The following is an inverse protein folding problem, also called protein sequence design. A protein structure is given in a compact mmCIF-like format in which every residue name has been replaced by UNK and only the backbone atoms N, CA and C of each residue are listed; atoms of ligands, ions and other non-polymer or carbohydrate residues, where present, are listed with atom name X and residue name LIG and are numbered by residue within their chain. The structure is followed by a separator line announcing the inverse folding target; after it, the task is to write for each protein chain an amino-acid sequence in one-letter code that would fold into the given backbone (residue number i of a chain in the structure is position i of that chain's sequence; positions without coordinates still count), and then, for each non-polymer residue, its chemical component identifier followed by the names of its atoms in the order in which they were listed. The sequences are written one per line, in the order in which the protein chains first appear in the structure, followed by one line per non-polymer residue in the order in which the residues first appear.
data_IF_726290026591
#
_entry.id   IF_726290026591
#
_cell.length_a   1.000
_cell.length_b   1.000
_cell.length_c   1.000
_cell.angle_alpha   90.00
_cell.angle_beta   90.00
_cell.angle_gamma   90.00
#
_symmetry.space_group_name_H-M   'P 1'
#
loop_
_entity.id
_entity.type
_entity.pdbx_description
1 polymer ?
#
# COMPACT_ATOMS: atom_id res chain seq x y z
N UNK A 1 -9.93 -0.98 -28.33
CA UNK A 1 -11.00 -0.38 -27.21
C UNK A 1 -11.76 -0.80 -26.34
N UNK A 2 -11.90 -2.60 -26.53
CA UNK A 2 -11.95 -3.09 -24.89
C UNK A 2 -11.35 -2.76 -23.93
N UNK A 3 -10.58 -2.44 -23.60
CA UNK A 3 -9.81 -2.49 -22.86
C UNK A 3 -10.36 -1.05 -21.96
N UNK A 4 -10.86 0.05 -22.46
CA UNK A 4 -11.63 1.15 -22.40
C UNK A 4 -12.46 1.71 -22.00
N UNK A 5 -13.48 0.70 -22.62
CA UNK A 5 -14.70 0.34 -22.55
C UNK A 5 -14.78 -0.17 -20.93
N UNK A 6 -13.95 -1.58 -21.28
CA UNK A 6 -13.89 -2.09 -19.60
C UNK A 6 -13.57 -1.36 -17.91
N UNK A 7 -12.46 -0.30 -18.65
CA UNK A 7 -12.30 0.78 -17.69
C UNK A 7 -13.33 1.54 -17.45
N UNK A 8 -13.64 1.91 -18.19
CA UNK A 8 -15.04 2.67 -18.50
C UNK A 8 -16.25 2.14 -17.22
N UNK A 9 -16.91 0.99 -17.82
CA UNK A 9 -17.45 0.32 -17.01
C UNK A 9 -16.95 -0.20 -15.76
N UNK A 10 -15.80 -0.32 -15.21
CA UNK A 10 -15.65 -0.59 -13.73
C UNK A 10 -15.17 0.90 -13.38
N UNK A 11 -15.03 1.89 -13.73
CA UNK A 11 -15.13 3.66 -13.17
C UNK A 11 -16.66 3.73 -12.61
N UNK A 12 -17.36 3.15 -13.85
CA UNK A 12 -19.36 3.57 -13.47
C UNK A 12 -19.71 2.56 -12.33
N UNK A 13 -19.43 1.47 -12.08
CA UNK A 13 -19.97 0.53 -11.68
C UNK A 13 -18.73 0.48 -10.16
N UNK A 14 -17.84 1.00 -9.60
CA UNK A 14 -17.08 1.21 -8.85
C UNK A 14 -16.55 2.35 -8.64
N UNK A 15 -17.09 4.16 -8.29
CA UNK A 15 -16.93 5.25 -8.54
C UNK A 15 -15.99 5.61 -7.37
N UNK A 16 -16.17 5.09 -6.12
CA UNK A 16 -14.97 5.12 -4.97
C UNK A 16 -13.79 4.87 -5.01
N UNK A 17 -13.38 3.98 -6.09
CA UNK A 17 -11.76 3.97 -6.34
C UNK A 17 -11.29 5.28 -6.48
N UNK A 18 -11.88 5.63 -8.38
CA UNK A 18 -11.34 7.11 -9.02
C UNK A 18 -11.46 8.18 -7.87
N UNK A 19 -12.72 8.07 -6.49
CA UNK A 19 -12.61 9.02 -5.84
C UNK A 19 -11.39 8.88 -5.02
N UNK A 20 -10.98 8.12 -4.24
CA UNK A 20 -10.09 7.69 -3.32
C UNK A 20 -8.80 8.25 -4.28
N UNK A 21 -8.71 7.64 -5.34
CA UNK A 21 -7.15 8.25 -6.46
C UNK A 21 -7.23 9.14 -6.44
N UNK A 22 -8.15 9.77 -6.40
CA UNK A 22 -8.02 11.69 -6.70
C UNK A 22 -7.83 11.99 -5.11
N UNK A 23 -8.71 11.82 -4.44
CA UNK A 23 -8.63 12.12 -3.02
C UNK A 23 -7.10 12.37 -2.29
N UNK A 24 -6.31 10.84 -2.84
CA UNK A 24 -4.95 10.28 -2.15
C UNK A 24 -4.00 11.43 -3.24
N UNK A 25 -4.24 12.07 -4.18
CA UNK A 25 -3.47 11.99 -5.27
C UNK A 25 -3.20 13.83 -4.49
N UNK A 26 -4.79 14.47 -4.75
CA UNK A 26 -4.99 15.99 -3.93
C UNK A 26 -4.14 16.15 -2.67
N UNK A 27 -4.08 15.12 -1.66
CA UNK A 27 -3.58 15.17 -0.74
C UNK A 27 -2.21 15.32 -0.32
N UNK A 28 -2.03 14.24 -1.28
CA UNK A 28 -0.37 14.36 -1.74
C UNK A 28 0.17 15.49 -2.09
N UNK A 29 -0.45 16.35 -3.10
CA UNK A 29 -0.32 17.79 -3.98
C UNK A 29 -0.51 18.73 -2.88
N UNK A 30 -0.83 18.80 -1.94
CA UNK A 30 -1.53 19.53 -0.69
C UNK A 30 -0.73 19.53 0.23
N UNK A 31 -0.62 18.49 0.95
CA UNK A 31 0.40 18.73 2.03
C UNK A 31 1.99 18.01 1.77
N UNK A 32 1.87 17.36 0.70
CA UNK A 32 3.34 16.74 0.83
C UNK A 32 3.47 15.82 1.56
N UNK A 33 2.39 14.79 1.38
CA UNK A 33 2.18 13.53 2.58
C UNK A 33 1.09 12.52 3.03
N UNK A 34 0.75 11.21 2.58
CA UNK A 34 0.16 11.02 2.78
C UNK A 34 0.12 10.22 4.22
N UNK A 35 -0.75 8.95 4.82
CA UNK A 35 -0.25 8.21 5.72
C UNK A 35 -0.94 6.58 5.80
N UNK A 36 -0.54 6.13 5.81
CA UNK A 36 -1.14 4.77 5.94
C UNK A 36 -1.78 4.23 6.59
N UNK A 37 -2.54 2.94 6.88
CA UNK A 37 -3.76 2.94 7.71
C UNK A 37 -3.10 2.80 9.46
N UNK A 38 -1.98 2.20 9.34
CA UNK A 38 -1.54 2.21 10.99
C UNK A 38 -0.38 3.23 11.04
N UNK A 39 -0.90 4.50 10.17
CA UNK A 39 -0.14 6.09 10.43
C UNK A 39 1.73 6.24 9.75
N UNK A 40 2.28 4.98 9.24
CA UNK A 40 3.18 5.37 8.84
C UNK A 40 3.17 6.41 7.29
N UNK A 41 4.23 7.75 7.76
CA UNK A 41 4.10 8.80 7.11
C UNK A 41 4.60 8.47 5.25
N UNK A 42 3.98 8.66 4.41
CA UNK A 42 4.86 8.76 3.23
C UNK A 42 4.79 10.19 2.59
N UNK A 43 6.34 10.78 2.03
CA UNK A 43 6.23 11.70 1.43
C UNK A 43 6.50 12.16 0.40
N UNK A 44 6.15 13.58 -0.20
CA UNK A 44 6.02 13.81 -1.82
C UNK A 44 6.65 15.24 -1.71
N UNK A 45 8.25 14.80 -1.71
CA UNK A 45 9.21 15.91 -1.31
C UNK A 45 9.55 16.71 -2.33
N UNK A 46 9.49 16.13 -3.78
CA UNK A 46 9.98 16.60 -5.08
C UNK A 46 9.08 17.39 -5.96
N UNK A 47 9.57 18.59 -6.46
CA UNK A 47 8.16 19.29 -7.58
C UNK A 47 9.26 19.32 -8.50
N UNK A 48 8.21 19.68 -9.46
CA UNK A 48 8.10 19.87 -11.19
C UNK A 48 7.54 21.10 -11.52
N UNK A 49 7.64 21.64 -12.42
CA UNK A 49 6.84 21.95 -13.33
C UNK A 49 5.17 21.92 -13.67
N UNK A 50 4.35 23.12 -14.00
CA UNK A 50 3.13 22.43 -14.41
C UNK A 50 2.84 21.86 -15.85
N UNK A 51 4.00 22.56 -16.69
CA UNK A 51 4.03 22.27 -18.11
C UNK A 51 4.32 20.69 -18.25
N UNK A 52 3.48 20.78 -19.77
CA UNK A 52 4.05 19.44 -20.15
C UNK A 52 5.17 19.63 -20.75
N UNK A 53 5.52 18.54 -20.26
CA UNK A 53 7.21 17.92 -20.55
C UNK A 53 8.03 16.72 -19.36
N UNK A 54 8.83 16.06 -19.78
CA UNK A 54 9.42 15.68 -19.12
C UNK A 54 10.72 16.12 -18.61
N UNK A 55 10.65 16.74 -16.88
CA UNK A 55 11.15 17.66 -16.11
C UNK A 55 11.71 16.78 -15.21
N UNK A 56 13.41 16.79 -14.86
CA UNK A 56 13.67 15.88 -13.60
C UNK A 56 13.11 16.61 -12.46
N UNK A 57 12.41 15.85 -11.42
CA UNK A 57 12.00 16.57 -10.20
C UNK A 57 12.78 16.63 -9.04
N UNK A 58 12.53 18.09 -8.82
CA UNK A 58 14.17 18.21 -7.50
C UNK A 58 13.28 18.90 -6.71
N UNK A 59 14.22 18.85 -4.97
CA UNK A 59 13.68 19.91 -4.01
C UNK A 59 13.27 20.96 -3.92
N UNK A 60 12.17 21.38 -3.34
CA UNK A 60 11.59 22.86 -3.65
C UNK A 60 12.41 24.62 -4.11
N UNK A 61 13.56 24.19 -3.61
CA UNK A 61 14.60 25.59 -3.69
C UNK A 61 15.44 25.39 -4.83
N UNK A 62 15.31 24.14 -5.57
CA UNK A 62 15.93 23.89 -6.76
C UNK A 62 15.71 23.62 -7.47
N UNK A 63 13.81 23.35 -7.31
CA UNK A 63 13.04 23.51 -8.59
C UNK A 63 12.80 25.03 -9.29
N UNK A 64 12.72 25.72 -7.88
CA UNK A 64 12.34 27.32 -8.13
C UNK A 64 13.60 27.73 -9.11
N UNK A 65 14.46 27.73 -7.93
CA UNK A 65 16.19 28.29 -9.00
C UNK A 65 16.08 27.66 -10.50
N UNK A 66 15.62 26.57 -10.57
CA UNK A 66 16.22 26.08 -12.19
C UNK A 66 14.72 26.17 -13.17
N UNK A 67 13.52 25.82 -12.33
CA UNK A 67 12.38 26.32 -13.43
C UNK A 67 11.28 27.09 -12.88
N UNK A 68 11.24 27.80 -11.46
CA UNK A 68 10.60 28.89 -11.24
C UNK A 68 10.37 30.30 -13.02
N UNK A 69 11.12 30.30 -13.43
CA UNK A 69 10.58 30.87 -14.41
C UNK A 69 9.67 30.14 -15.48
N UNK A 70 9.53 28.47 -15.63
CA UNK A 70 8.85 28.19 -16.36
C UNK A 70 7.34 28.31 -16.06
N UNK A 71 6.74 28.56 -14.93
CA UNK A 71 5.24 28.59 -14.97
C UNK A 71 5.49 27.86 -13.08
N UNK A 72 4.21 27.76 -12.77
CA UNK A 72 3.53 27.51 -11.18
C UNK A 72 4.29 25.66 -10.97
N UNK A 73 4.75 25.62 -9.82
CA UNK A 73 5.35 24.42 -9.33
C UNK A 73 4.29 23.26 -9.13
N UNK A 74 4.33 22.29 -9.08
CA UNK A 74 3.79 21.68 -8.38
C UNK A 74 4.68 20.25 -7.82
N UNK A 75 3.63 19.15 -7.20
CA UNK A 75 4.57 18.47 -6.49
C UNK A 75 4.55 17.03 -7.34
N UNK A 76 5.68 16.30 -7.83
CA UNK A 76 6.11 15.13 -8.21
C UNK A 76 4.85 14.12 -7.81
N UNK A 77 4.53 13.21 -8.85
CA UNK A 77 4.69 12.40 -8.19
C UNK A 77 3.37 11.74 -7.52
N UNK A 78 1.87 12.66 -7.33
CA UNK A 78 1.40 12.00 -6.79
C UNK A 78 -0.11 11.34 -7.36
N UNK A 79 0.60 11.31 -8.73
CA UNK A 79 -0.23 10.13 -8.72
C UNK A 79 0.33 8.58 -8.32
N UNK A 80 0.86 8.28 -7.88
CA UNK A 80 1.51 7.46 -7.53
C UNK A 80 0.59 7.24 -5.48
N UNK A 81 -0.06 8.36 -5.45
CA UNK A 81 -0.47 8.33 -3.85
C UNK A 81 -1.30 7.27 -3.37
N UNK A 82 -2.52 6.64 -4.18
CA UNK A 82 -2.98 5.86 -3.78
C UNK A 82 -2.35 4.25 -4.04
N UNK A 83 -1.19 4.05 -4.68
CA UNK A 83 -0.23 2.94 -4.32
C UNK A 83 0.43 3.02 -2.93
N UNK A 84 0.65 4.18 -2.93
CA UNK A 84 1.39 4.53 -1.23
C UNK A 84 0.47 4.35 -0.23
N UNK A 85 -0.41 4.61 -0.96
CA UNK A 85 -1.65 4.16 0.43
C UNK A 85 -2.20 2.87 0.65
N UNK A 86 -2.82 2.20 -0.21
CA UNK A 86 -2.82 0.40 -0.33
C UNK A 86 -1.85 -0.16 0.08
N UNK A 87 -0.74 0.04 -1.17
CA UNK A 87 0.44 -1.00 -0.94
C UNK A 87 1.24 -1.04 0.88
N UNK A 88 1.45 0.28 0.97
CA UNK A 88 1.57 1.12 2.50
C UNK A 88 0.77 0.01 3.55
N UNK A 89 -0.80 0.11 3.37
CA UNK A 89 -1.93 -0.34 4.16
C UNK A 89 -1.47 -2.03 4.05
N UNK A 90 -1.51 -2.42 3.35
CA UNK A 90 -1.25 -3.95 3.23
C UNK A 90 0.36 -4.38 4.30
N UNK A 91 1.61 -3.60 3.99
CA UNK A 91 2.36 -3.74 4.43
C UNK A 91 2.76 -3.82 5.85
N UNK A 92 1.38 -2.61 5.93
CA UNK A 92 1.81 -2.75 7.53
C UNK A 92 0.42 -3.45 8.53
N UNK A 93 -0.42 -3.60 7.59
CA UNK A 93 -0.63 -5.40 8.12
C UNK A 93 0.00 -6.70 7.94
N UNK A 94 0.48 -6.95 7.20
CA UNK A 94 1.67 -7.96 7.24
C UNK A 94 2.53 -7.53 8.76
N UNK A 95 3.15 -6.81 8.57
CA UNK A 95 4.35 -6.49 9.71
C UNK A 95 3.39 -6.73 11.20
N UNK A 96 2.12 -6.13 11.73
CA UNK A 96 1.44 -5.96 12.88
C UNK A 96 1.02 -7.68 13.01
N UNK A 97 0.84 -8.04 11.85
CA UNK A 97 1.02 -9.56 12.15
C UNK A 97 1.66 -10.65 12.55
N UNK A 98 3.11 -10.07 11.59
CA UNK A 98 4.31 -10.98 12.14
C UNK A 98 5.00 -10.37 13.79
N UNK A 99 4.66 -9.00 14.08
CA UNK A 99 4.75 -8.72 15.26
C UNK A 99 3.85 -9.61 16.13
N UNK A 100 2.21 -9.66 16.38
CA UNK A 100 1.62 -10.22 17.42
C UNK A 100 1.68 -11.56 17.75
N UNK A 101 2.44 -12.43 16.56
CA UNK A 101 2.24 -13.74 16.06
C UNK A 101 3.33 -14.34 17.22
N UNK A 102 4.94 -13.27 16.65
CA UNK A 102 6.46 -12.79 17.47
C UNK A 102 6.08 -12.89 18.92
N UNK A 103 4.75 -11.97 19.40
CA UNK A 103 4.80 -11.77 20.99
C UNK A 103 4.13 -13.37 21.47
N UNK A 104 3.08 -14.00 20.41
CA UNK A 104 3.04 -15.21 20.91
C UNK A 104 3.67 -16.11 20.80
N UNK A 105 5.39 -16.13 20.92
CA UNK A 105 6.40 -17.19 20.15
C UNK A 105 6.08 -18.19 19.27
N UNK A 106 5.44 -17.08 18.14
CA UNK A 106 5.50 -18.20 17.09
C UNK A 106 5.96 -16.96 15.74
N UNK A 107 7.08 -17.30 15.44
CA UNK A 107 7.82 -16.83 14.71
C UNK A 107 7.76 -17.43 13.50
N UNK A 108 7.10 -16.81 12.09
CA UNK A 108 7.47 -17.07 10.81
C UNK A 108 8.72 -17.22 10.39
N UNK A 109 9.16 -18.24 9.25
CA UNK A 109 10.64 -18.55 8.84
C UNK A 109 10.79 -17.80 7.77
N UNK A 110 10.20 -17.36 6.97
CA UNK A 110 9.50 -16.86 5.66
C UNK A 110 8.71 -15.74 5.56
N UNK A 111 8.69 -14.85 4.83
CA UNK A 111 7.83 -14.10 4.18
C UNK A 111 7.87 -13.75 2.71
N UNK A 112 6.08 -13.85 2.07
CA UNK A 112 6.44 -13.23 0.56
C UNK A 112 5.21 -12.98 0.75
N UNK A 113 5.34 -11.35 0.05
CA UNK A 113 4.46 -10.72 -0.31
C UNK A 113 3.28 -10.15 1.49
N UNK A 114 1.90 -11.03 0.70
CA UNK A 114 1.25 -11.31 2.02
C UNK A 114 0.89 -12.45 2.57
N UNK A 115 1.91 -13.64 2.25
CA UNK A 115 2.54 -14.22 3.10
C UNK A 115 2.90 -14.73 4.00
N UNK A 116 2.71 -15.41 5.25
CA UNK A 116 3.49 -15.88 6.53
C UNK A 116 3.72 -17.12 6.47
N UNK A 117 5.08 -17.75 6.25
CA UNK A 117 5.06 -19.52 6.66
C UNK A 117 5.71 -19.28 7.76
N UNK A 118 4.98 -20.81 8.49
CA UNK A 118 5.40 -21.17 9.76
C UNK A 118 5.66 -22.85 10.37
N UNK A 119 6.56 -23.25 10.34
CA UNK A 119 6.61 -24.46 11.49
C UNK A 119 5.64 -24.53 12.14
N UNK A 120 4.56 -25.39 12.02
CA UNK A 120 3.72 -25.93 12.92
C UNK A 120 3.71 -26.75 13.62
N UNK A 121 3.20 -26.98 15.13
CA UNK A 121 2.91 -28.74 15.73
C UNK A 121 2.15 -29.00 15.20
N UNK A 122 1.35 -28.32 15.35
CA UNK A 122 -0.32 -28.87 14.70
C UNK A 122 -1.41 -27.97 14.80
N UNK A 123 -2.77 -28.31 14.30
CA UNK A 123 -3.65 -27.67 13.98
C UNK A 123 -4.27 -26.58 14.06
N UNK A 124 -3.59 -26.77 16.03
CA UNK A 124 -3.99 -25.52 16.99
C UNK A 124 -3.41 -24.27 16.94
N UNK A 125 -1.81 -24.19 16.55
CA UNK A 125 -0.94 -23.34 16.30
C UNK A 125 -1.14 -23.09 14.65
N UNK A 126 -1.74 -23.72 14.00
CA UNK A 126 -2.14 -22.87 12.53
C UNK A 126 -3.68 -22.10 13.06
N UNK A 127 -4.39 -22.27 13.82
CA UNK A 127 -5.66 -21.94 14.02
C UNK A 127 -5.57 -20.12 15.24
N UNK A 128 -4.40 -20.55 16.03
CA UNK A 128 -4.48 -19.41 15.97
C UNK A 128 -3.64 -18.02 15.31
N UNK A 129 -2.49 -19.06 14.87
CA UNK A 129 -1.78 -17.81 13.77
C UNK A 129 -3.03 -17.19 13.23
N UNK A 130 -3.90 -17.82 12.11
CA UNK A 130 -4.61 -17.53 11.43
C UNK A 130 -5.40 -15.95 12.18
N UNK A 131 -5.89 -16.87 13.75
CA UNK A 131 -6.81 -15.86 14.29
C UNK A 131 -5.74 -14.38 14.77
N UNK A 132 -4.76 -14.94 14.84
CA UNK A 132 -4.04 -13.36 14.83
C UNK A 132 -4.06 -12.53 13.69
N UNK A 133 -4.42 -13.26 12.51
CA UNK A 133 -3.63 -12.10 11.53
C UNK A 133 -4.93 -12.20 11.09
N UNK A 134 -6.15 -12.06 11.11
CA UNK A 134 -7.36 -11.89 10.88
C UNK A 134 -7.51 -10.85 11.68
N UNK A 135 -7.36 -10.63 12.90
CA UNK A 135 -7.85 -9.52 14.10
C UNK A 135 -6.72 -8.44 14.09
N UNK A 136 -5.59 -8.52 13.88
CA UNK A 136 -4.63 -8.20 14.53
C UNK A 136 -4.97 -6.44 14.25
N UNK A 137 -5.62 -6.22 13.11
CA UNK A 137 -6.38 -4.93 12.12
C UNK A 137 -7.72 -4.48 11.98
N UNK A 138 -8.00 -3.70 12.64
CA UNK A 138 -9.81 -3.63 12.70
C UNK A 138 -9.74 -2.82 10.98
N UNK A 139 -10.94 -3.87 10.48
CA UNK A 139 -11.13 -2.96 9.17
C UNK A 139 -12.41 -3.57 9.67
N UNK A 140 -13.45 -2.72 8.54
CA UNK A 140 -14.53 -2.07 8.01
C UNK A 140 -15.27 -3.41 7.02
N UNK A 141 -14.49 -4.15 6.45
CA UNK A 141 -14.09 -5.21 5.93
C UNK A 141 -13.53 -6.71 6.50
N UNK A 142 -14.24 -7.55 7.49
CA UNK A 142 -12.94 -8.39 8.07
C UNK A 142 -12.19 -8.94 6.98
N UNK A 143 -10.57 -8.76 7.45
CA UNK A 143 -9.67 -10.07 6.61
C UNK A 143 -10.01 -11.61 7.04
N UNK A 144 -9.65 -12.07 5.78
CA UNK A 144 -10.10 -13.89 5.29
C UNK A 144 -8.35 -14.26 5.20
N UNK A 145 -8.17 -14.92 6.37
CA UNK A 145 -6.98 -15.75 6.15
C UNK A 145 -7.15 -17.17 5.35
N UNK A 146 -6.40 -17.32 4.66
CA UNK A 146 -6.27 -18.94 3.99
C UNK A 146 -4.85 -19.42 4.50
N UNK A 147 -4.97 -20.80 5.18
CA UNK A 147 -4.25 -21.80 5.50
C UNK A 147 -4.20 -22.83 4.83
N UNK A 148 -2.87 -23.21 4.50
CA UNK A 148 -2.48 -24.50 3.50
C UNK A 148 -1.43 -24.92 4.54
N UNK A 149 -1.64 -26.30 5.19
CA UNK A 149 -0.55 -26.90 5.39
C UNK A 149 0.06 -28.50 4.57
N UNK A 150 1.63 -28.52 4.22
CA UNK A 150 2.04 -29.10 3.86
C UNK A 150 3.61 -29.64 4.55
N UNK A 151 3.63 -30.70 3.98
CA UNK A 151 5.34 -31.12 4.67
C UNK A 151 6.78 -30.13 4.17
N UNK A 152 6.25 -29.76 2.64
CA UNK A 152 7.10 -29.03 1.95
C UNK A 152 6.80 -26.95 1.22
N UNK A 153 7.35 -26.76 1.30
CA UNK A 153 6.70 -25.40 0.90
C UNK A 153 6.12 -25.09 -0.36
N UNK A 154 6.74 -25.85 -1.27
CA UNK A 154 7.04 -26.15 -2.51
C UNK A 154 5.42 -27.01 -2.94
N UNK A 155 4.90 -27.05 -2.19
CA UNK A 155 3.52 -28.27 -2.39
C UNK A 155 2.72 -27.10 -1.70
N UNK A 156 2.90 -26.12 -1.29
CA UNK A 156 1.45 -24.89 -0.91
C UNK A 156 1.19 -24.86 -2.12
N UNK A 157 -0.19 -24.63 -2.40
CA UNK A 157 -1.39 -24.09 -3.20
C UNK A 157 -1.34 -22.59 -3.29
#
# INVERSE_FOLDING_TARGET
EEAKDLLDKHHQKVPFVKQLATAASNRAGDKGQIRTLLGRLCRFDLWEPSTFGYNKPLPYDEANKKYGGMGKLRRAFTYKALNRLIQGSAADQTKKAMLDCYEQGLTPMLTVHDELCFNVEGQEQATQIQKIMETGVPLKVPSKIDVDIQDDWGEIE
#
